data_IF_656131257400
#
_entry.id   IF_656131257400
#
_cell.length_a   1.000
_cell.length_b   1.000
_cell.length_c   1.000
_cell.angle_alpha   90.00
_cell.angle_beta   90.00
_cell.angle_gamma   90.00
#
_symmetry.space_group_name_H-M   'P 1'
#
loop_
_entity.id
_entity.type
_entity.pdbx_description
1 polymer ?
#
# COMPACT_ATOMS: atom_id res chain seq x y z
N UNK A 1 -22.43 3.94 -14.35
CA UNK A 1 -21.98 3.41 -13.27
C UNK A 1 -20.72 4.01 -11.93
N UNK A 2 -20.53 5.06 -12.45
CA UNK A 2 -19.60 5.57 -11.20
C UNK A 2 -19.93 6.46 -10.23
N UNK A 3 -21.91 6.73 -10.35
CA UNK A 3 -22.36 6.99 -8.93
C UNK A 3 -22.88 5.66 -8.44
N UNK A 4 -22.91 4.56 -8.66
CA UNK A 4 -23.15 3.59 -8.38
C UNK A 4 -22.26 3.11 -7.15
N UNK A 5 -20.86 3.05 -7.97
CA UNK A 5 -20.06 3.03 -7.49
C UNK A 5 -19.71 3.68 -6.14
N UNK A 6 -20.04 4.95 -6.30
CA UNK A 6 -19.24 5.96 -5.38
C UNK A 6 -21.06 5.68 -4.04
N UNK A 7 -21.83 5.39 -4.40
CA UNK A 7 -23.13 5.09 -3.35
C UNK A 7 -22.70 3.90 -2.81
N UNK A 8 -22.32 2.81 -3.75
CA UNK A 8 -21.85 1.70 -2.94
C UNK A 8 -20.30 2.24 -1.59
N UNK A 9 -19.66 2.86 -2.25
CA UNK A 9 -18.27 3.11 -0.96
C UNK A 9 -18.82 3.71 -0.10
N UNK A 10 -19.93 5.01 0.11
CA UNK A 10 -20.15 5.58 0.74
C UNK A 10 -21.35 4.56 1.85
N UNK A 11 -22.27 3.79 1.36
CA UNK A 11 -23.28 2.87 1.88
C UNK A 11 -22.23 2.13 2.93
N UNK A 12 -21.08 1.36 2.25
CA UNK A 12 -20.46 0.72 3.37
C UNK A 12 -19.59 0.90 4.34
N UNK A 13 -18.85 2.53 3.90
CA UNK A 13 -17.85 2.86 4.74
C UNK A 13 -19.35 3.20 6.07
N UNK A 14 -20.41 4.10 5.70
CA UNK A 14 -21.10 4.38 6.91
C UNK A 14 -21.66 2.74 7.30
N UNK A 15 -21.98 1.82 7.23
CA UNK A 15 -22.24 0.84 7.69
C UNK A 15 -21.12 0.56 8.23
N UNK A 16 -19.87 0.43 7.98
CA UNK A 16 -18.70 -0.05 9.08
C UNK A 16 -18.24 0.67 10.42
N UNK A 17 -18.78 2.11 9.67
CA UNK A 17 -18.33 3.46 11.22
C UNK A 17 -19.34 2.64 12.09
N UNK A 18 -20.46 2.41 11.72
CA UNK A 18 -21.84 2.33 13.49
C UNK A 18 -20.57 1.10 14.49
N UNK A 19 -19.81 0.57 13.79
CA UNK A 19 -19.03 -0.58 14.66
C UNK A 19 -19.52 -1.45 15.80
N UNK A 20 -20.54 -1.46 15.39
CA UNK A 20 -21.60 -2.27 16.56
C UNK A 20 -21.24 -3.72 17.34
N UNK A 21 -20.01 -3.65 16.60
CA UNK A 21 -20.11 -5.18 17.55
C UNK A 21 -18.14 -4.88 18.05
N UNK A 22 -17.98 -5.61 19.01
CA UNK A 22 -16.82 -5.38 20.04
C UNK A 22 -15.51 -5.87 18.89
N UNK A 23 -15.27 -7.30 18.01
CA UNK A 23 -14.31 -7.32 17.08
C UNK A 23 -15.34 -7.95 16.06
N UNK A 24 -14.49 -8.01 14.88
CA UNK A 24 -15.07 -8.26 13.81
C UNK A 24 -15.86 -7.53 12.94
N UNK A 25 -16.04 -6.50 13.10
CA UNK A 25 -16.65 -5.31 12.25
C UNK A 25 -16.35 -5.46 10.61
N UNK A 26 -14.83 -5.04 10.46
CA UNK A 26 -14.22 -4.99 9.05
C UNK A 26 -14.96 -6.48 8.25
N UNK A 27 -14.90 -8.04 8.89
CA UNK A 27 -15.21 -8.87 8.59
C UNK A 27 -16.52 -9.01 8.15
N UNK A 28 -17.16 -9.01 9.22
CA UNK A 28 -19.24 -9.12 9.01
C UNK A 28 -19.14 -7.88 7.63
N UNK A 29 -18.09 -7.06 7.38
CA UNK A 29 -18.94 -5.28 6.95
C UNK A 29 -18.47 -6.72 5.30
N UNK A 30 -17.48 -7.22 4.99
CA UNK A 30 -17.41 -7.32 4.00
C UNK A 30 -18.03 -8.54 3.24
N UNK A 31 -18.77 -9.66 4.54
CA UNK A 31 -19.91 -10.49 4.42
C UNK A 31 -20.71 -10.54 3.85
N UNK A 32 -21.26 -9.11 4.63
CA UNK A 32 -22.78 -8.90 4.75
C UNK A 32 -22.96 -8.21 2.99
N UNK A 33 -21.54 -7.40 2.73
CA UNK A 33 -21.26 -6.28 1.10
C UNK A 33 -21.51 -7.23 0.38
N UNK A 34 -20.64 -8.74 0.32
CA UNK A 34 -21.11 -9.62 -0.74
C UNK A 34 -22.20 -9.82 -1.27
N UNK A 35 -23.05 -10.47 0.02
CA UNK A 35 -24.02 -10.65 -0.12
C UNK A 35 -25.44 -9.60 -0.26
N UNK A 36 -25.02 -8.45 -0.26
CA UNK A 36 -25.59 -7.05 -0.61
C UNK A 36 -25.44 -7.19 -1.94
N UNK A 37 -24.37 -7.05 -2.35
CA UNK A 37 -24.33 -6.91 -3.88
C UNK A 37 -24.64 -8.15 -4.79
N UNK A 38 -24.68 -9.47 -4.17
CA UNK A 38 -25.77 -10.19 -4.65
C UNK A 38 -27.10 -9.99 -5.11
N UNK A 39 -27.68 -9.73 -3.70
CA UNK A 39 -29.19 -9.09 -4.29
C UNK A 39 -29.49 -8.17 -4.86
N UNK A 40 -28.26 -7.11 -5.22
CA UNK A 40 -28.56 -6.76 -6.35
C UNK A 40 -28.08 -6.70 -7.44
N UNK A 41 -27.85 -8.26 -8.03
CA UNK A 41 -27.39 -9.12 -9.14
C UNK A 41 -25.95 -8.70 -10.01
N UNK A 42 -24.99 -8.47 -8.70
CA UNK A 42 -23.89 -8.42 -9.31
C UNK A 42 -23.15 -10.02 -8.71
N UNK A 43 -22.22 -10.42 -9.62
CA UNK A 43 -20.91 -11.84 -9.27
C UNK A 43 -19.97 -10.79 -8.51
N UNK A 44 -20.53 -10.56 -7.23
CA UNK A 44 -19.57 -10.46 -6.17
C UNK A 44 -18.44 -12.09 -5.37
N UNK A 45 -17.53 -12.20 -5.65
CA UNK A 45 -16.68 -12.87 -4.85
C UNK A 45 -15.74 -12.41 -3.19
N UNK A 46 -15.36 -13.53 -2.85
CA UNK A 46 -14.62 -13.16 -1.58
C UNK A 46 -13.23 -12.81 -1.86
N UNK A 47 -12.31 -13.35 -3.66
CA UNK A 47 -11.00 -13.77 -3.58
C UNK A 47 -10.25 -12.00 -3.59
N UNK A 48 -11.35 -11.25 -4.04
CA UNK A 48 -10.76 -9.81 -4.02
C UNK A 48 -10.50 -9.10 -2.64
N UNK A 49 -11.31 -9.50 -1.69
CA UNK A 49 -11.59 -9.21 -0.68
C UNK A 49 -10.63 -9.80 0.19
N UNK A 50 -10.35 -11.14 0.00
CA UNK A 50 -9.02 -11.84 0.94
C UNK A 50 -7.74 -11.67 0.61
N UNK A 51 -7.63 -10.59 -1.15
CA UNK A 51 -6.54 -10.92 -1.55
C UNK A 51 -6.21 -9.33 -0.92
N UNK A 52 -7.36 -8.45 -0.96
CA UNK A 52 -6.51 -7.46 -0.54
C UNK A 52 -7.27 -6.41 0.47
N UNK A 53 -7.36 -7.58 1.64
CA UNK A 53 -8.09 -7.42 3.35
C UNK A 53 -7.69 -6.09 3.68
N UNK A 54 -6.34 -5.91 3.40
CA UNK A 54 -6.03 -4.90 4.34
C UNK A 54 -6.17 -3.08 3.52
N UNK A 55 -6.13 -3.47 2.65
CA UNK A 55 -6.23 -2.61 1.10
C UNK A 55 -7.80 -1.52 1.71
N UNK A 56 -8.99 -2.52 1.75
CA UNK A 56 -10.14 -2.73 2.17
C UNK A 56 -10.39 -1.80 3.31
N UNK A 57 -9.63 -2.92 4.37
CA UNK A 57 -9.82 -1.69 5.67
C UNK A 57 -9.29 -0.57 5.66
N UNK A 58 -8.12 -0.12 4.89
CA UNK A 58 -7.78 0.93 5.22
C UNK A 58 -8.14 2.42 4.45
N UNK A 59 -8.96 1.86 3.06
CA UNK A 59 -10.08 2.34 2.61
C UNK A 59 -11.15 2.77 3.18
N UNK A 60 -11.59 1.80 4.28
CA UNK A 60 -12.87 2.24 4.99
C UNK A 60 -12.21 2.92 6.12
N UNK A 61 -11.36 2.88 6.36
CA UNK A 61 -10.52 3.92 7.77
C UNK A 61 -10.65 5.30 6.49
N UNK A 62 -10.12 5.45 5.60
CA UNK A 62 -9.89 6.79 5.02
C UNK A 62 -11.28 7.78 4.34
N UNK A 63 -12.42 6.64 4.08
CA UNK A 63 -13.93 7.06 3.62
C UNK A 63 -14.57 7.86 5.12
N UNK A 64 -14.10 7.40 6.38
CA UNK A 64 -14.32 7.88 7.70
C UNK A 64 -13.52 8.84 8.39
N UNK A 65 -12.23 8.73 8.14
CA UNK A 65 -10.83 9.64 8.94
C UNK A 65 -11.18 11.23 8.11
N UNK A 66 -11.38 11.96 9.27
CA UNK A 66 -11.60 13.89 9.30
C UNK A 66 -10.34 14.36 10.36
N UNK A 67 -9.64 14.89 10.05
CA UNK A 67 -8.33 15.63 10.62
C UNK A 67 -8.59 17.56 10.25
N UNK A 68 -9.52 17.55 10.72
CA UNK A 68 -9.76 19.63 10.36
C UNK A 68 -8.21 20.17 10.56
N UNK A 69 -7.39 20.22 11.77
CA UNK A 69 -6.59 20.92 12.37
C UNK A 69 -5.06 20.21 11.15
N UNK A 70 -5.06 19.48 10.49
CA UNK A 70 -4.34 18.80 9.56
C UNK A 70 -4.96 19.11 8.22
N UNK A 71 -5.69 19.75 7.77
CA UNK A 71 -6.46 19.63 6.67
C UNK A 71 -7.23 18.27 6.25
N UNK A 72 -7.32 17.31 6.53
CA UNK A 72 -7.66 16.26 6.42
C UNK A 72 -8.68 15.90 6.43
N UNK A 73 -9.57 15.60 5.14
CA UNK A 73 -10.76 15.20 4.48
C UNK A 73 -10.73 13.43 4.75
N UNK A 74 -11.95 13.52 4.88
CA UNK A 74 -13.14 11.80 4.75
C UNK A 74 -12.97 11.74 2.55
N UNK A 75 -12.26 10.93 2.18
CA UNK A 75 -12.34 10.15 1.21
C UNK A 75 -12.57 8.72 0.35
N UNK A 76 -13.77 8.59 -0.22
CA UNK A 76 -14.02 7.15 -0.56
C UNK A 76 -13.37 6.73 -1.94
N UNK A 77 -12.58 7.43 -2.62
CA UNK A 77 -11.58 7.48 -3.65
C UNK A 77 -11.06 5.76 -3.24
N UNK A 78 -10.33 5.43 -2.80
CA UNK A 78 -9.91 4.27 -2.48
C UNK A 78 -10.84 2.95 -2.00
N UNK A 79 -11.63 3.31 -1.74
CA UNK A 79 -12.55 2.34 -1.80
C UNK A 79 -13.55 2.57 -3.27
N UNK A 80 -13.69 3.19 -3.94
CA UNK A 80 -14.30 3.45 -5.53
C UNK A 80 -13.28 2.31 -6.44
N UNK A 81 -11.75 2.99 -6.16
CA UNK A 81 -11.04 1.65 -6.52
C UNK A 81 -10.96 0.43 -6.70
N UNK A 82 -11.33 -0.11 -5.31
CA UNK A 82 -11.54 -1.26 -5.09
C UNK A 82 -12.94 -2.25 -5.63
N UNK A 83 -14.02 -1.42 -5.29
CA UNK A 83 -15.27 -1.86 -6.01
C UNK A 83 -15.12 -1.52 -7.35
N UNK A 84 -14.22 -0.85 -8.19
CA UNK A 84 -14.14 -1.01 -9.90
C UNK A 84 -13.50 -2.13 -10.34
N UNK A 85 -12.02 -2.72 -9.28
CA UNK A 85 -11.96 -3.78 -9.46
C UNK A 85 -12.52 -5.23 -9.25
N UNK A 86 -13.68 -5.27 -8.21
CA UNK A 86 -14.51 -5.86 -8.02
C UNK A 86 -15.68 -6.02 -8.60
N UNK A 87 -16.45 -4.85 -9.11
CA UNK A 87 -17.77 -4.96 -10.10
C UNK A 87 -17.37 -4.87 -11.50
N UNK A 88 -16.27 -4.13 -12.05
CA UNK A 88 -16.08 -3.79 -13.01
C UNK A 88 -14.91 -5.01 -13.93
N UNK A 89 -14.35 -5.36 -13.53
CA UNK A 89 -12.80 -6.38 -13.62
C UNK A 89 -11.72 -5.46 -14.14
N UNK A 90 -11.82 -4.17 -13.32
CA UNK A 90 -10.70 -3.12 -13.58
C UNK A 90 -9.55 -3.76 -12.56
N UNK A 91 -8.06 -3.10 -13.49
CA UNK A 91 -6.71 -3.53 -12.58
C UNK A 91 -6.31 -2.31 -12.06
N UNK A 92 -7.00 -1.63 -11.32
CA UNK A 92 -6.85 -0.13 -10.82
C UNK A 92 -5.55 -0.62 -9.64
N UNK A 93 -4.56 0.11 -9.55
CA UNK A 93 -3.61 -0.17 -7.91
C UNK A 93 -4.10 -0.09 -6.83
N UNK A 94 -4.00 -1.22 -6.50
CA UNK A 94 -4.54 -1.10 -4.63
C UNK A 94 -3.37 -1.45 -3.39
N UNK A 95 -2.95 -0.22 -3.48
CA UNK A 95 -1.79 -0.14 -2.51
C UNK A 95 -1.94 0.92 -1.25
N UNK A 96 -1.69 0.66 -0.22
CA UNK A 96 -1.63 1.31 1.27
C UNK A 96 -1.07 2.12 1.30
N UNK A 97 0.11 2.50 0.33
CA UNK A 97 1.12 3.59 0.66
C UNK A 97 0.70 4.87 -0.06
N UNK A 98 -0.54 4.82 -0.91
CA UNK A 98 -0.99 5.69 -1.35
C UNK A 98 -2.27 5.79 -0.60
N UNK A 99 -2.82 6.16 0.07
CA UNK A 99 -3.75 5.87 0.97
C UNK A 99 -3.06 7.34 2.65
N UNK A 100 -1.95 7.12 2.44
CA UNK A 100 -1.33 7.63 3.83
C UNK A 100 -1.64 9.10 3.03
N UNK A 101 -1.58 10.04 4.45
CA UNK A 101 -1.90 11.57 3.86
C UNK A 101 -0.54 11.98 3.90
N UNK A 102 0.71 11.40 4.09
CA UNK A 102 1.85 12.42 4.07
C UNK A 102 2.42 11.21 3.12
N UNK A 103 1.71 10.83 1.87
CA UNK A 103 2.53 10.44 0.36
C UNK A 103 2.58 11.14 -0.68
N UNK A 104 1.54 12.62 -0.51
CA UNK A 104 2.03 13.60 -1.57
C UNK A 104 2.74 14.73 -0.73
N UNK A 105 2.45 13.97 0.28
CA UNK A 105 3.92 15.57 0.48
C UNK A 105 5.72 14.50 0.76
N UNK A 106 5.49 13.40 0.56
CA UNK A 106 6.96 12.71 0.41
C UNK A 106 7.15 12.74 -0.86
N UNK A 107 6.28 12.72 -2.41
CA UNK A 107 6.73 12.71 -3.71
C UNK A 107 6.95 14.72 -3.72
N UNK A 108 6.75 15.65 -3.34
CA UNK A 108 7.12 16.53 -3.21
C UNK A 108 8.39 17.02 -2.77
N UNK A 109 9.20 16.44 -1.81
CA UNK A 109 10.17 16.74 -1.19
C UNK A 109 11.53 15.94 -1.89
N UNK A 110 11.31 15.55 -3.21
CA UNK A 110 12.29 15.07 -3.80
C UNK A 110 13.38 16.41 -4.25
N UNK A 111 14.50 16.46 -3.96
CA UNK A 111 15.23 17.56 -4.56
C UNK A 111 15.14 17.43 -6.06
N UNK A 112 14.76 18.57 -6.90
CA UNK A 112 15.26 18.87 -8.11
C UNK A 112 16.93 18.33 -8.40
N UNK A 113 17.26 16.91 -9.28
CA UNK A 113 18.63 17.25 -9.49
C UNK A 113 18.63 17.86 -10.95
N UNK A 114 19.43 19.12 -10.75
CA UNK A 114 19.70 19.76 -12.21
C UNK A 114 20.63 18.70 -13.04
N UNK A 115 20.28 18.07 -13.78
CA UNK A 115 21.47 17.77 -14.54
C UNK A 115 22.13 18.40 -15.32
N UNK A 116 23.05 18.72 -15.67
CA UNK A 116 23.91 19.31 -16.49
C UNK A 116 24.18 18.48 -17.30
N UNK A 117 23.43 18.53 -18.46
CA UNK A 117 23.46 17.83 -19.73
C UNK A 117 24.81 18.46 -20.67
N UNK A 118 25.80 17.71 -20.63
CA UNK A 118 26.99 17.62 -21.75
C UNK A 118 25.67 17.04 -22.84
N UNK A 119 25.12 17.49 -23.82
CA UNK A 119 24.81 16.77 -24.74
C UNK A 119 25.19 17.60 -26.04
N UNK A 120 26.00 16.40 -27.03
CA UNK A 120 26.53 16.54 -28.29
C UNK A 120 24.94 15.88 -28.76
N UNK A 121 23.79 16.23 -29.74
CA UNK A 121 23.50 16.41 -31.27
C UNK A 121 22.74 14.83 -30.81
N UNK A 122 21.53 15.20 -31.29
CA UNK A 122 20.90 15.19 -32.47
C UNK A 122 20.06 13.61 -33.04
N UNK A 123 18.51 13.58 -32.76
CA UNK A 123 17.27 13.01 -33.11
C UNK A 123 17.29 11.95 -33.50
N UNK A 124 16.03 11.33 -32.68
CA UNK A 124 14.87 10.96 -33.37
C UNK A 124 13.96 10.06 -31.99
N UNK A 125 13.33 11.10 -31.96
CA UNK A 125 12.08 10.71 -31.04
C UNK A 125 10.97 9.98 -31.49
N UNK A 126 11.07 8.72 -31.21
CA UNK A 126 10.29 7.76 -31.01
C UNK A 126 9.49 7.78 -29.22
N UNK A 127 8.45 8.22 -29.81
CA UNK A 127 7.24 8.68 -27.76
C UNK A 127 7.24 7.24 -27.52
N UNK A 128 8.09 6.13 -26.74
CA UNK A 128 7.37 5.40 -25.80
C UNK A 128 7.27 5.65 -24.35
N UNK A 129 6.04 6.42 -24.30
CA UNK A 129 5.54 6.57 -22.92
C UNK A 129 4.73 5.35 -22.12
N UNK A 130 5.28 5.20 -20.67
CA UNK A 130 5.01 4.91 -19.74
C UNK A 130 5.74 3.39 -19.35
N UNK A 131 6.68 4.07 -18.34
CA UNK A 131 6.88 3.43 -16.99
C UNK A 131 7.93 3.95 -16.04
N UNK A 132 7.95 5.47 -16.24
CA UNK A 132 9.14 5.81 -14.98
C UNK A 132 8.56 7.31 -13.91
N UNK A 133 8.84 6.55 -12.77
CA UNK A 133 8.66 7.59 -11.60
C UNK A 133 7.55 7.35 -10.99
N UNK A 134 7.69 5.63 -10.34
CA UNK A 134 6.44 6.16 -9.28
C UNK A 134 7.43 4.62 -8.20
N UNK A 135 8.00 5.34 -6.96
CA UNK A 135 8.17 4.16 -5.95
C UNK A 135 9.56 4.58 -5.53
N UNK A 136 10.23 5.78 -5.47
CA UNK A 136 11.96 6.25 -4.67
C UNK A 136 11.67 6.70 -3.26
N UNK A 137 10.20 7.37 -2.85
CA UNK A 137 10.34 8.15 -1.76
C UNK A 137 10.11 7.90 -0.46
N UNK A 138 10.70 6.72 -0.08
CA UNK A 138 10.57 6.35 1.33
C UNK A 138 12.16 6.14 2.29
N UNK A 139 13.12 5.75 1.15
CA UNK A 139 14.50 5.06 1.18
C UNK A 139 15.70 5.83 0.46
N UNK A 140 14.88 7.11 -0.28
CA UNK A 140 16.10 8.14 -0.70
C UNK A 140 17.60 7.34 -0.84
N UNK A 141 18.22 7.99 -0.79
CA UNK A 141 20.19 7.62 -0.90
C UNK A 141 20.00 6.29 -0.62
N UNK A 142 19.67 5.72 0.68
CA UNK A 142 19.74 4.22 0.70
C UNK A 142 19.70 3.54 -0.22
N UNK A 143 18.55 3.49 -1.13
CA UNK A 143 18.41 2.32 -2.32
C UNK A 143 19.14 2.45 -3.58
N UNK A 144 20.31 3.37 -3.43
CA UNK A 144 20.82 3.73 -4.36
C UNK A 144 22.23 2.57 -4.74
N UNK A 145 22.23 1.67 -5.29
CA UNK A 145 22.99 1.04 -5.78
C UNK A 145 22.40 -0.38 -5.39
N UNK A 146 20.74 -0.15 -5.43
CA UNK A 146 20.08 -2.03 -4.87
C UNK A 146 20.00 -2.10 -5.98
N UNK A 147 19.61 -3.45 -6.29
CA UNK A 147 19.04 -4.74 -7.37
C UNK A 147 17.50 -4.20 -7.84
N UNK A 148 17.06 -3.58 -8.71
CA UNK A 148 15.40 -3.88 -9.16
C UNK A 148 14.44 -4.64 -8.40
N UNK A 149 15.18 -5.79 -8.21
CA UNK A 149 14.32 -7.14 -7.79
C UNK A 149 14.03 -7.02 -6.10
N UNK A 150 15.50 -6.33 -5.35
CA UNK A 150 15.04 -6.44 -4.11
C UNK A 150 14.36 -4.98 -3.65
N UNK A 151 14.14 -3.76 -4.36
CA UNK A 151 13.16 -3.06 -4.00
C UNK A 151 12.34 -3.91 -4.77
N UNK A 152 11.66 -4.33 -5.34
CA UNK A 152 10.25 -4.96 -5.49
C UNK A 152 10.37 -5.94 -4.13
N UNK A 153 10.90 -6.52 -3.64
CA UNK A 153 10.53 -7.51 -2.11
C UNK A 153 10.83 -6.27 -1.33
N UNK A 154 11.30 -5.29 -1.32
CA UNK A 154 11.42 -3.80 -0.30
C UNK A 154 9.74 -3.69 -0.35
N UNK A 155 9.08 -3.43 -1.53
CA UNK A 155 7.64 -2.88 -1.56
C UNK A 155 6.88 -3.76 -0.64
N UNK A 156 6.62 -5.21 -1.48
CA UNK A 156 5.94 -6.23 -0.91
C UNK A 156 6.24 -5.95 0.77
N UNK A 157 7.96 -5.96 1.26
CA UNK A 157 7.65 -5.80 2.54
C UNK A 157 6.88 -4.66 3.14
N UNK A 158 6.98 -3.54 3.03
CA UNK A 158 6.13 -2.16 3.50
C UNK A 158 4.71 -2.34 3.01
N UNK A 159 4.18 -2.91 1.57
CA UNK A 159 3.31 -3.14 1.58
C UNK A 159 2.12 -4.21 2.25
N UNK A 160 3.00 -4.44 3.02
CA UNK A 160 2.62 -6.31 4.48
C UNK A 160 2.45 -5.91 5.61
N UNK A 161 3.16 -4.82 5.99
CA UNK A 161 3.49 -4.17 7.40
C UNK A 161 3.08 -3.02 8.01
N UNK A 162 2.65 -2.62 9.22
CA UNK A 162 2.29 -1.51 9.89
C UNK A 162 3.78 -0.51 9.91
N UNK A 163 3.74 0.66 10.07
CA UNK A 163 4.91 1.36 10.14
C UNK A 163 5.79 1.08 11.33
N UNK A 164 4.81 0.30 12.69
CA UNK A 164 5.60 -0.20 13.93
C UNK A 164 5.54 -1.49 14.13
N UNK A 165 5.23 -2.41 12.89
CA UNK A 165 5.02 -3.75 13.33
C UNK A 165 5.88 -4.32 13.42
N UNK A 166 6.20 -5.62 14.55
CA UNK A 166 7.61 -6.02 15.12
C UNK A 166 7.48 -7.39 13.65
N UNK A 167 8.62 -7.77 12.67
CA UNK A 167 8.66 -8.53 11.97
C UNK A 167 9.78 -9.85 12.36
N UNK A 168 9.65 -10.95 12.21
CA UNK A 168 10.68 -11.55 11.83
C UNK A 168 10.82 -12.08 10.58
N UNK A 169 11.84 -13.43 10.13
CA UNK A 169 11.86 -14.13 9.39
C UNK A 169 11.46 -14.43 8.01
N UNK A 170 10.37 -15.36 9.25
CA UNK A 170 9.22 -15.75 8.43
C UNK A 170 8.05 -15.62 7.85
N UNK A 171 7.65 -14.30 8.59
CA UNK A 171 6.86 -13.02 8.03
C UNK A 171 7.30 -12.51 6.54
N UNK A 172 8.62 -12.41 6.60
CA UNK A 172 9.66 -11.68 5.39
C UNK A 172 9.33 -12.78 4.10
N UNK A 173 9.73 -14.37 4.60
CA UNK A 173 9.78 -15.34 3.49
C UNK A 173 8.10 -15.56 2.88
N UNK A 174 7.00 -15.41 3.98
CA UNK A 174 5.91 -15.17 3.85
C UNK A 174 5.36 -14.41 2.69
N UNK A 175 5.70 -13.45 2.66
CA UNK A 175 5.25 -11.54 2.17
C UNK A 175 6.02 -11.45 0.70
N UNK A 176 7.39 -11.72 1.04
CA UNK A 176 8.13 -11.87 -0.52
C UNK A 176 8.59 -12.85 -1.17
N UNK A 177 7.85 -13.90 -0.62
CA UNK A 177 8.14 -15.46 -1.51
C UNK A 177 9.64 -16.38 -1.09
N UNK A 178 10.49 -15.47 -0.26
CA UNK A 178 12.11 -15.59 -0.72
C UNK A 178 12.38 -17.19 0.43
N UNK A 179 12.96 -17.52 -0.38
CA UNK A 179 13.73 -19.03 0.96
C UNK A 179 14.50 -18.68 1.93
N UNK A 180 14.70 -19.41 2.83
CA UNK A 180 15.26 -19.43 4.20
C UNK A 180 16.56 -18.66 3.55
N UNK A 181 17.76 -18.85 3.44
CA UNK A 181 18.89 -17.82 3.12
C UNK A 181 18.82 -16.92 2.54
N UNK A 182 18.21 -17.01 1.48
CA UNK A 182 17.73 -15.78 0.50
C UNK A 182 17.29 -14.38 1.66
N UNK A 183 16.03 -14.70 2.62
CA UNK A 183 15.24 -14.42 3.62
C UNK A 183 16.44 -13.46 4.61
N UNK A 184 16.90 -14.42 4.89
CA UNK A 184 18.11 -13.91 5.79
C UNK A 184 19.16 -12.74 4.85
N UNK A 185 19.51 -12.90 3.98
CA UNK A 185 20.14 -12.22 3.24
C UNK A 185 20.09 -10.62 3.10
N UNK A 186 18.66 -11.04 2.61
CA UNK A 186 17.54 -9.41 2.29
C UNK A 186 17.51 -9.24 3.86
N UNK A 187 17.42 -9.47 4.90
CA UNK A 187 17.36 -8.75 6.06
C UNK A 187 18.41 -8.11 6.50
N UNK A 188 19.77 -9.08 6.45
CA UNK A 188 21.12 -8.33 6.25
C UNK A 188 21.37 -6.93 5.75
N UNK A 189 21.06 -7.15 4.74
CA UNK A 189 21.36 -5.55 3.76
C UNK A 189 20.41 -4.97 4.12
N UNK A 190 18.68 -5.15 4.58
CA UNK A 190 18.09 -3.58 4.67
C UNK A 190 18.80 -3.01 6.49
N UNK A 191 19.24 -4.13 7.18
CA UNK A 191 19.74 -3.68 8.32
C UNK A 191 20.95 -2.86 7.91
N UNK A 192 22.40 -3.38 6.95
CA UNK A 192 23.20 -2.48 6.30
C UNK A 192 22.96 -1.11 6.52
N UNK A 193 21.72 -1.15 5.08
CA UNK A 193 21.45 0.25 5.21
C UNK A 193 20.47 1.04 5.69
N UNK A 194 20.11 0.75 7.52
CA UNK A 194 19.74 1.53 8.51
C UNK A 194 17.96 1.73 8.01
N UNK A 195 17.35 0.60 6.89
CA UNK A 195 16.07 0.67 6.48
C UNK A 195 15.21 -0.21 7.47
N UNK A 196 15.58 -1.11 8.55
CA UNK A 196 15.41 -1.49 9.55
C UNK A 196 16.33 -1.69 11.16
N UNK A 197 15.69 -2.47 12.10
CA UNK A 197 16.40 -1.75 13.07
C UNK A 197 16.07 -3.22 14.10
N UNK A 198 17.32 -3.71 14.92
CA UNK A 198 16.86 -5.11 15.86
C UNK A 198 15.67 -4.44 16.42
N UNK A 199 15.17 -5.71 17.09
CA UNK A 199 13.85 -5.29 18.57
C UNK A 199 14.37 -6.49 19.70
N UNK A 200 14.90 -5.78 20.61
CA UNK A 200 15.13 -6.43 21.66
C UNK A 200 14.02 -6.76 22.96
N UNK A 201 13.55 -7.79 23.32
CA UNK A 201 12.48 -8.05 24.12
C UNK A 201 11.87 -8.70 23.67
N UNK A 202 11.22 -9.29 22.36
CA UNK A 202 10.51 -9.84 21.44
C UNK A 202 10.50 -11.34 20.77
N UNK A 203 11.89 -11.36 21.46
CA UNK A 203 12.30 -12.96 20.71
C UNK A 203 13.59 -12.24 19.86
N UNK A 204 14.36 -13.70 19.97
CA UNK A 204 15.80 -13.64 18.87
C UNK A 204 14.95 -13.05 17.24
N UNK A 205 15.99 -12.56 16.36
CA UNK A 205 15.58 -12.31 14.83
C UNK A 205 14.80 -11.43 14.81
N UNK A 206 13.98 -10.71 15.47
CA UNK A 206 12.61 -9.30 15.16
C UNK A 206 13.64 -8.08 15.15
N UNK A 207 12.49 -7.63 13.72
CA UNK A 207 13.12 -6.17 13.34
C UNK A 207 11.83 -5.46 13.04
N UNK A 208 11.85 -4.02 12.95
CA UNK A 208 10.79 -2.94 12.75
C UNK A 208 11.55 -1.99 11.56
N UNK A 209 10.62 -1.52 11.11
CA UNK A 209 11.11 -0.68 9.84
C UNK A 209 11.76 0.87 10.86
N UNK A 210 12.93 1.54 10.23
CA UNK A 210 13.61 2.59 11.09
C UNK A 210 12.74 3.72 10.34
N UNK A 211 11.96 4.33 11.22
CA UNK A 211 11.27 6.07 11.30
C UNK A 211 11.90 6.52 12.03
N UNK A 212 12.46 7.69 10.91
CA UNK A 212 13.16 9.13 11.50
C UNK A 212 12.38 9.76 11.83
N UNK A 213 12.12 9.88 13.14
CA UNK A 213 11.36 10.63 13.97
C UNK A 213 11.74 12.12 13.43
#
# INVERSE_FOLDING_TARGET
MDEIIHHLAVFVANLWQIHIFGEGNTRTTAVFFIKYLRTLGFDATNDIFAENAWYFRNALVRANYNDLKHEIHETTEYLELFLRNLLLDEKNLLQNRLMHVDYKEMLVREPKIEYKTSEANIENRKVNIQLEKVNIGMFGEKISGISKKTIQHMEQLCDSFDENEIFGRSRVEEVTGLKNTRASLFLKELLERNIIQKVTGHGKGKYTFFIKE
#
